data_IF_247007740607
#
_entry.id   IF_247007740607
#
_cell.length_a   1.000
_cell.length_b   1.000
_cell.length_c   1.000
_cell.angle_alpha   90.00
_cell.angle_beta   90.00
_cell.angle_gamma   90.00
#
_symmetry.space_group_name_H-M   'P 1'
#
loop_
_entity.id
_entity.type
_entity.pdbx_description
1 polymer ?
#
# COMPACT_ATOMS: atom_id res chain seq x y z
N UNK A 1 -8.66 2.32 -34.17
CA UNK A 1 -9.25 2.17 -32.85
C UNK A 1 -9.16 1.08 -31.98
N UNK A 2 -8.03 0.76 -31.40
CA UNK A 2 -7.78 -0.08 -30.05
C UNK A 2 -9.30 -0.82 -29.51
N UNK A 3 -9.31 -1.96 -29.61
CA UNK A 3 -10.24 -2.79 -29.19
C UNK A 3 -10.47 -2.51 -27.31
N UNK A 4 -11.54 -2.47 -26.75
CA UNK A 4 -12.03 -1.88 -25.71
C UNK A 4 -11.47 -3.06 -24.83
N UNK A 5 -11.58 -4.42 -24.99
CA UNK A 5 -10.38 -5.23 -24.12
C UNK A 5 -8.91 -4.95 -23.73
N UNK A 6 -8.63 -4.47 -25.27
CA UNK A 6 -6.82 -4.08 -25.08
C UNK A 6 -7.25 -2.64 -23.76
N UNK A 7 -7.63 -2.09 -24.06
CA UNK A 7 -7.38 -0.55 -23.15
C UNK A 7 -8.01 -0.55 -21.95
N UNK A 8 -8.63 -1.84 -21.57
CA UNK A 8 -8.55 -2.39 -20.15
C UNK A 8 -7.90 -3.15 -19.84
N UNK A 9 -7.22 -3.91 -20.64
CA UNK A 9 -5.84 -4.96 -19.97
C UNK A 9 -4.92 -3.73 -20.01
N UNK A 10 -4.31 -2.41 -20.64
CA UNK A 10 -3.71 -1.89 -20.27
C UNK A 10 -3.63 -0.59 -19.37
N UNK A 11 -5.06 -0.76 -18.99
CA UNK A 11 -5.27 0.11 -17.40
C UNK A 11 -5.05 -0.96 -16.28
N UNK A 12 -5.69 -2.21 -16.29
CA UNK A 12 -5.61 -2.99 -15.48
C UNK A 12 -4.39 -3.55 -14.79
N UNK A 13 -4.16 -3.30 -13.67
CA UNK A 13 -2.95 -3.54 -12.92
C UNK A 13 -2.26 -5.05 -13.08
N UNK A 14 -2.08 -5.63 -13.94
CA UNK A 14 -2.16 -7.15 -14.02
C UNK A 14 -1.46 -7.76 -13.04
N UNK A 15 -0.43 -7.00 -12.05
CA UNK A 15 0.13 -7.51 -10.61
C UNK A 15 -0.22 -7.28 -9.81
N UNK A 16 -1.46 -6.96 -9.42
CA UNK A 16 -2.77 -7.00 -8.44
C UNK A 16 -3.06 -8.19 -8.23
N UNK A 17 -3.17 -9.29 -6.82
CA UNK A 17 -2.97 -9.78 -6.48
C UNK A 17 -4.45 -10.55 -6.62
N UNK A 18 -5.11 -11.35 -7.68
CA UNK A 18 -6.19 -11.94 -7.93
C UNK A 18 -7.22 -12.62 -6.28
N UNK A 19 -6.41 -13.32 -5.79
CA UNK A 19 -7.19 -13.49 -4.59
C UNK A 19 -7.18 -13.30 -3.33
N UNK A 20 -7.74 -12.29 -3.10
CA UNK A 20 -8.21 -11.28 -2.02
C UNK A 20 -9.17 -11.88 -1.69
N UNK A 21 -9.28 -12.42 -0.13
CA UNK A 21 -10.40 -13.43 1.03
C UNK A 21 -10.71 -12.39 2.33
N UNK A 22 -9.51 -12.04 2.47
CA UNK A 22 -9.52 -11.49 3.85
C UNK A 22 -9.58 -9.74 3.82
N UNK A 23 -9.68 -9.76 4.71
CA UNK A 23 -10.02 -7.92 4.70
C UNK A 23 -8.22 -7.18 4.97
N UNK A 24 -7.06 -7.71 5.74
CA UNK A 24 -6.02 -7.33 5.86
C UNK A 24 -5.24 -7.20 3.90
N UNK A 25 -5.46 -8.53 3.35
CA UNK A 25 -4.99 -8.98 2.20
C UNK A 25 -5.79 -7.35 1.09
N UNK A 26 -6.60 -6.68 0.98
CA UNK A 26 -7.72 -5.58 0.20
C UNK A 26 -6.78 -4.75 0.97
N UNK A 27 -6.81 -4.38 2.39
CA UNK A 27 -6.26 -3.12 3.08
C UNK A 27 -4.36 -3.33 2.47
N UNK A 28 -3.49 -4.34 2.28
CA UNK A 28 -2.63 -3.95 1.79
C UNK A 28 -2.47 -3.86 0.19
N UNK A 29 -3.27 -4.45 -0.02
CA UNK A 29 -3.63 -3.98 -1.56
C UNK A 29 -3.77 -2.14 -1.76
N UNK A 30 -4.45 -1.80 -0.98
CA UNK A 30 -5.05 0.06 -1.17
C UNK A 30 -3.73 0.23 -0.80
N UNK A 31 -2.80 0.09 0.79
CA UNK A 31 -1.77 0.85 0.28
C UNK A 31 -1.07 0.64 -0.37
N UNK A 32 -0.39 -0.61 -0.93
CA UNK A 32 0.21 0.04 -2.19
C UNK A 32 -0.10 0.84 -3.34
N UNK A 33 -1.39 0.73 -3.71
CA UNK A 33 -1.97 1.50 -4.59
C UNK A 33 -1.91 3.44 -4.75
N UNK A 34 -1.90 3.38 -3.35
CA UNK A 34 -2.06 4.67 -2.65
C UNK A 34 -0.43 5.26 -2.93
N UNK A 35 0.22 4.59 -2.15
CA UNK A 35 1.77 4.76 -2.26
C UNK A 35 2.24 4.82 -3.45
N UNK A 36 1.84 4.11 -4.74
CA UNK A 36 2.08 4.16 -6.13
C UNK A 36 3.24 2.82 -6.34
N UNK A 37 3.37 2.11 -5.03
CA UNK A 37 4.61 1.00 -5.56
C UNK A 37 3.60 -0.40 -5.76
N UNK A 38 2.70 -0.67 -6.52
CA UNK A 38 2.39 -1.56 -7.00
C UNK A 38 3.16 -2.83 -7.48
N UNK A 39 3.92 -2.99 -7.83
CA UNK A 39 5.12 -3.83 -7.80
C UNK A 39 5.54 -4.63 -6.76
N UNK A 40 5.01 -4.39 -5.78
CA UNK A 40 5.35 -4.67 -4.16
C UNK A 40 3.96 -5.07 -3.39
N UNK A 41 2.99 -5.94 -3.81
CA UNK A 41 1.57 -5.93 -2.91
C UNK A 41 2.45 -6.96 -1.88
N UNK A 42 2.66 -7.92 -1.90
CA UNK A 42 2.86 -9.02 -1.03
C UNK A 42 3.78 -8.47 0.28
N UNK A 43 4.17 -7.06 -0.23
CA UNK A 43 5.57 -6.69 1.03
C UNK A 43 4.03 -5.85 2.07
N UNK A 44 3.49 -5.01 1.15
CA UNK A 44 2.49 -4.34 2.07
C UNK A 44 1.09 -5.53 2.61
N UNK A 45 0.88 -6.37 1.90
CA UNK A 45 -0.25 -7.22 2.63
C UNK A 45 0.51 -8.43 3.93
N UNK A 46 1.70 -8.38 3.76
CA UNK A 46 1.96 -8.78 4.89
C UNK A 46 2.27 -7.88 6.23
N UNK A 47 2.40 -6.34 6.08
CA UNK A 47 2.62 -5.41 6.47
C UNK A 47 1.05 -5.68 7.21
N UNK A 48 -0.26 -5.59 6.54
CA UNK A 48 -1.19 -5.45 7.30
C UNK A 48 -1.50 -6.92 7.81
N UNK A 49 -0.95 -8.21 7.61
CA UNK A 49 -1.57 -9.22 8.45
C UNK A 49 -0.28 -9.30 9.77
N UNK A 50 0.51 -8.21 9.51
CA UNK A 50 1.04 -8.36 11.11
C UNK A 50 1.11 -7.51 12.19
N UNK A 51 0.76 -6.26 11.37
CA UNK A 51 0.91 -4.83 12.25
C UNK A 51 -0.68 -4.41 12.49
N UNK A 52 -1.55 -3.59 13.54
CA UNK A 52 -2.33 -3.30 13.69
C UNK A 52 -2.68 -2.12 12.61
N UNK A 53 -4.04 -1.94 12.20
CA UNK A 53 -4.57 -0.79 11.13
C UNK A 53 -3.99 0.54 11.06
N UNK A 54 -4.63 0.64 12.65
CA UNK A 54 -4.60 1.70 12.56
C UNK A 54 -2.72 2.60 13.19
N UNK A 55 -1.52 1.51 13.22
CA UNK A 55 -0.53 1.87 13.02
C UNK A 55 0.07 2.61 11.45
N UNK A 56 -0.52 1.46 10.40
CA UNK A 56 -0.73 1.59 9.18
C UNK A 56 -1.79 2.98 8.40
N UNK A 57 -2.63 2.97 9.05
CA UNK A 57 -3.30 4.27 8.43
C UNK A 57 -2.60 5.55 8.71
N UNK A 58 -2.15 5.49 10.54
CA UNK A 58 -1.34 6.74 10.23
C UNK A 58 0.22 7.20 9.85
N UNK A 59 0.52 6.18 9.44
CA UNK A 59 1.84 6.29 8.33
C UNK A 59 1.43 6.48 7.02
N UNK A 60 0.31 6.02 6.80
CA UNK A 60 -0.30 6.73 5.34
C UNK A 60 -0.75 7.86 4.82
N UNK A 61 -1.62 8.35 6.66
CA UNK A 61 -1.95 9.60 5.98
C UNK A 61 -0.84 10.83 6.51
N UNK A 62 -0.18 9.85 7.51
CA UNK A 62 1.06 11.38 7.33
C UNK A 62 2.04 11.39 6.11
N UNK A 63 1.99 10.22 4.82
CA UNK A 63 2.41 10.46 3.64
C UNK A 63 1.44 11.72 3.09
N UNK A 64 0.43 11.36 2.80
CA UNK A 64 -0.34 12.07 1.90
C UNK A 64 -0.43 13.77 2.54
N UNK A 65 0.28 14.04 3.06
CA UNK A 65 0.49 15.06 3.53
C UNK A 65 1.65 15.56 2.16
N UNK A 66 2.49 14.75 2.29
CA UNK A 66 3.81 14.98 1.43
C UNK A 66 3.16 14.67 -0.51
N UNK A 67 2.84 14.87 -1.15
CA UNK A 67 2.59 14.66 -2.64
C UNK A 67 3.31 14.67 -3.36
N UNK A 68 4.17 15.54 -2.82
CA UNK A 68 5.55 15.67 -4.88
C UNK A 68 6.79 14.85 -3.14
N UNK A 69 6.26 13.80 -2.46
CA UNK A 69 7.92 13.22 -1.77
C UNK A 69 8.32 12.56 -3.09
N UNK A 70 9.54 12.47 -2.98
CA UNK A 70 10.20 11.74 -4.35
C UNK A 70 9.60 10.05 -4.34
N UNK A 71 10.03 9.34 -3.14
CA UNK A 71 8.80 8.44 -2.63
C UNK A 71 8.53 8.14 -2.01
N UNK A 72 6.98 7.96 -2.02
CA UNK A 72 6.35 7.53 -1.21
C UNK A 72 5.81 6.66 -0.02
N UNK A 73 6.61 5.63 -0.97
CA UNK A 73 6.78 4.27 -0.11
C UNK A 73 8.10 4.16 0.68
N UNK A 74 8.95 5.02 0.40
CA UNK A 74 10.08 5.10 1.13
C UNK A 74 9.78 5.74 2.40
N UNK A 75 8.78 6.86 1.91
CA UNK A 75 8.28 7.81 3.01
C UNK A 75 7.50 6.87 4.26
N UNK A 76 6.50 5.96 3.57
CA UNK A 76 5.73 5.12 4.46
C UNK A 76 6.88 4.20 5.29
N UNK A 77 7.54 3.69 4.72
CA UNK A 77 8.68 2.76 5.37
C UNK A 77 9.13 3.44 6.85
N UNK A 78 9.60 4.71 6.40
CA UNK A 78 10.42 5.53 7.45
C UNK A 78 9.63 5.53 8.44
N UNK A 79 7.85 6.38 8.75
CA UNK A 79 7.27 7.00 9.19
C UNK A 79 6.42 6.05 10.34
N UNK A 80 6.59 4.57 9.62
CA UNK A 80 6.33 3.40 9.97
C UNK A 80 6.95 2.65 11.37
N UNK A 81 8.63 3.13 11.16
CA UNK A 81 9.54 2.72 11.95
C UNK A 81 9.73 3.52 12.93
N UNK A 82 8.88 4.69 12.82
CA UNK A 82 9.77 5.94 13.68
C UNK A 82 8.07 5.55 14.84
N UNK A 83 6.67 5.21 13.98
CA UNK A 83 5.70 4.98 14.77
C UNK A 83 5.91 3.95 15.86
N UNK A 84 6.58 2.99 15.08
CA UNK A 84 6.69 1.27 16.18
C UNK A 84 7.75 2.12 17.39
N UNK A 85 8.56 2.62 16.90
CA UNK A 85 9.65 3.06 17.54
C UNK A 85 9.29 4.39 19.03
N UNK A 86 8.21 4.65 18.90
CA UNK A 86 7.64 5.69 19.67
C UNK A 86 6.69 5.08 20.58
N UNK A 87 6.24 3.59 20.04
CA UNK A 87 5.20 3.02 21.31
C UNK A 87 3.87 2.52 20.42
N UNK A 88 3.63 2.23 19.85
CA UNK A 88 2.65 1.55 19.31
C UNK A 88 3.07 -0.51 18.98
N UNK A 89 3.20 -0.39 20.61
CA UNK A 89 3.06 -2.16 21.15
C UNK A 89 4.17 -2.37 20.99
N UNK A 90 5.28 -3.19 21.33
CA UNK A 90 5.91 -3.92 22.06
C UNK A 90 4.76 -5.34 22.11
#
# INVERSE_FOLDING_TARGET
MKKLSAVIDEVKNTKRPKNLSKEFQFYGCSICEVLGDTDRYSLYIKLAKTHQRQLLEQALNFVKDYPNAKSKAKLFMWKLKELKSQGYIA
#
